data_IF_772773917195
#
_entry.id   IF_772773917195
#
_cell.length_a   1.000
_cell.length_b   1.000
_cell.length_c   1.000
_cell.angle_alpha   90.00
_cell.angle_beta   90.00
_cell.angle_gamma   90.00
#
_symmetry.space_group_name_H-M   'P 1'
#
loop_
_entity.id
_entity.type
_entity.pdbx_description
1 polymer ?
#
# COMPACT_ATOMS: atom_id res chain seq x y z
N UNK A 1 23.23 -25.43 -20.62
CA UNK A 1 22.63 -25.14 -22.14
C UNK A 1 21.45 -25.64 -22.43
N UNK A 2 20.93 -27.01 -21.87
CA UNK A 2 19.99 -27.59 -22.82
C UNK A 2 18.28 -26.51 -22.58
N UNK A 3 18.61 -25.73 -21.84
CA UNK A 3 16.91 -25.04 -21.32
C UNK A 3 17.20 -23.69 -22.40
N UNK A 4 18.31 -23.08 -22.54
CA UNK A 4 18.84 -22.46 -23.72
C UNK A 4 18.24 -22.42 -25.11
N UNK A 5 18.76 -24.35 -25.53
CA UNK A 5 18.33 -24.62 -26.78
C UNK A 5 16.63 -24.23 -27.03
N UNK A 6 16.28 -25.02 -25.68
CA UNK A 6 14.42 -25.38 -25.83
C UNK A 6 13.59 -23.86 -25.77
N UNK A 7 14.75 -22.88 -25.26
CA UNK A 7 13.44 -21.52 -24.91
C UNK A 7 14.06 -21.08 -26.45
N UNK A 8 15.00 -21.23 -27.62
CA UNK A 8 15.40 -20.82 -28.89
C UNK A 8 14.30 -21.44 -29.49
N UNK A 9 14.41 -22.73 -29.77
CA UNK A 9 13.17 -23.44 -29.93
C UNK A 9 12.05 -23.60 -30.00
N UNK A 10 11.00 -22.97 -29.25
CA UNK A 10 10.02 -22.71 -28.43
C UNK A 10 10.11 -21.28 -29.41
N UNK A 11 10.89 -20.73 -29.35
CA UNK A 11 10.52 -19.42 -29.93
C UNK A 11 10.46 -19.18 -31.65
N UNK A 12 10.96 -20.12 -31.86
CA UNK A 12 11.25 -20.52 -33.42
C UNK A 12 10.39 -20.87 -34.31
N UNK A 13 9.51 -21.63 -33.03
CA UNK A 13 7.86 -22.19 -33.70
C UNK A 13 7.08 -21.21 -33.32
N UNK A 14 7.16 -19.78 -33.07
CA UNK A 14 6.57 -18.68 -33.28
C UNK A 14 5.91 -18.55 -31.45
N UNK A 15 6.67 -19.46 -30.67
CA UNK A 15 5.53 -19.31 -29.33
C UNK A 15 5.64 -18.14 -28.22
N UNK A 16 4.64 -17.58 -27.69
CA UNK A 16 4.58 -15.88 -27.36
C UNK A 16 6.12 -15.97 -26.12
N UNK A 17 6.24 -14.66 -25.81
CA UNK A 17 6.90 -14.75 -24.44
C UNK A 17 6.50 -15.16 -23.23
N UNK A 18 5.46 -14.92 -22.95
CA UNK A 18 4.32 -15.17 -21.43
C UNK A 18 4.38 -16.84 -21.73
N UNK A 19 4.09 -17.30 -22.65
CA UNK A 19 3.61 -18.90 -22.80
C UNK A 19 4.81 -19.73 -22.93
N UNK A 20 6.36 -19.29 -23.19
CA UNK A 20 7.32 -19.79 -22.84
C UNK A 20 7.78 -19.84 -21.39
N UNK A 21 7.64 -18.74 -20.85
CA UNK A 21 8.06 -18.66 -19.26
C UNK A 21 7.30 -19.46 -18.47
N UNK A 22 6.24 -19.52 -19.20
CA UNK A 22 4.71 -20.65 -18.26
C UNK A 22 5.59 -21.65 -17.87
N UNK A 23 5.75 -22.28 -19.48
CA UNK A 23 5.98 -23.81 -19.76
C UNK A 23 7.33 -23.81 -18.89
N UNK A 24 8.43 -23.08 -18.56
CA UNK A 24 9.46 -23.04 -18.16
C UNK A 24 9.42 -23.15 -16.82
N UNK A 25 8.33 -22.23 -16.15
CA UNK A 25 8.16 -22.36 -14.69
C UNK A 25 7.24 -23.32 -14.14
N UNK A 26 6.39 -24.20 -14.87
CA UNK A 26 5.61 -25.24 -14.75
C UNK A 26 7.09 -26.65 -14.96
N UNK A 27 7.83 -26.93 -15.80
CA UNK A 27 9.11 -27.65 -15.94
C UNK A 27 10.02 -27.28 -14.39
N UNK A 28 9.81 -26.38 -13.38
CA UNK A 28 10.36 -26.21 -12.73
C UNK A 28 12.24 -25.79 -12.85
N UNK A 29 12.29 -25.76 -14.39
CA UNK A 29 14.26 -24.90 -14.35
C UNK A 29 13.85 -23.55 -13.70
N UNK A 30 15.21 -23.50 -13.38
CA UNK A 30 16.13 -22.22 -12.43
C UNK A 30 16.34 -21.13 -13.20
N UNK A 31 15.35 -19.84 -13.41
CA UNK A 31 15.77 -18.68 -13.89
C UNK A 31 17.25 -18.58 -13.82
N UNK A 32 17.82 -17.56 -15.08
CA UNK A 32 19.02 -17.47 -14.28
C UNK A 32 20.00 -16.55 -13.08
N UNK A 33 18.48 -15.65 -12.29
CA UNK A 33 18.52 -15.13 -11.01
C UNK A 33 18.58 -16.11 -9.69
N UNK A 34 17.75 -17.30 -10.02
CA UNK A 34 17.49 -18.22 -8.98
C UNK A 34 18.99 -19.23 -9.29
N UNK A 35 19.19 -19.64 -10.72
CA UNK A 35 20.63 -20.44 -10.76
C UNK A 35 22.17 -19.92 -10.04
N UNK A 36 22.00 -18.81 -10.48
CA UNK A 36 22.65 -18.25 -9.30
C UNK A 36 23.02 -18.07 -7.87
N UNK A 37 21.94 -17.63 -7.69
CA UNK A 37 21.40 -18.29 -6.11
C UNK A 37 21.94 -19.30 -5.81
N UNK A 38 21.03 -20.34 -5.83
CA UNK A 38 21.31 -21.80 -5.68
C UNK A 38 22.96 -22.63 -6.45
N UNK A 39 23.71 -21.01 -6.63
CA UNK A 39 25.50 -21.25 -6.94
C UNK A 39 26.17 -20.65 -5.49
N UNK A 40 25.15 -20.11 -4.63
CA UNK A 40 26.17 -19.32 -3.64
C UNK A 40 26.56 -17.73 -4.19
N UNK A 41 25.84 -17.04 -5.30
CA UNK A 41 26.03 -15.84 -5.85
C UNK A 41 25.25 -15.10 -5.45
N UNK A 42 24.90 -14.33 -4.23
CA UNK A 42 23.92 -13.13 -4.12
C UNK A 42 24.26 -12.30 -3.97
N UNK A 43 23.53 -11.42 -5.03
CA UNK A 43 22.97 -9.57 -5.39
C UNK A 43 21.82 -9.58 -4.36
N UNK A 44 21.76 -7.71 -4.67
CA UNK A 44 20.74 -7.51 -4.60
C UNK A 44 19.74 -7.85 -5.11
N UNK A 45 19.75 -8.11 -6.35
CA UNK A 45 18.84 -8.11 -7.52
C UNK A 45 18.17 -9.60 -7.64
N UNK A 46 18.47 -11.13 -6.78
CA UNK A 46 18.50 -12.21 -6.29
C UNK A 46 18.28 -12.63 -4.99
N UNK A 47 18.15 -11.75 -3.97
CA UNK A 47 18.01 -12.00 -2.76
C UNK A 47 16.84 -12.76 -1.84
N UNK A 48 16.06 -12.61 -2.67
CA UNK A 48 14.80 -13.85 -2.83
C UNK A 48 15.12 -15.08 -4.43
N UNK A 49 16.22 -15.38 -4.09
CA UNK A 49 16.16 -16.43 -5.19
C UNK A 49 15.64 -17.87 -5.63
N UNK A 50 15.45 -18.00 -4.57
CA UNK A 50 14.80 -19.52 -4.25
C UNK A 50 13.03 -19.13 -5.46
N UNK A 51 12.83 -18.47 -4.82
CA UNK A 51 11.10 -17.92 -5.76
C UNK A 51 11.21 -17.16 -6.99
N UNK A 52 12.27 -17.16 -7.60
CA UNK A 52 12.84 -16.26 -8.69
C UNK A 52 12.17 -17.04 -9.56
N UNK A 53 10.83 -16.60 -10.54
CA UNK A 53 10.21 -17.29 -11.85
C UNK A 53 11.23 -17.00 -12.79
N UNK A 54 11.23 -17.61 -14.13
CA UNK A 54 11.56 -17.04 -15.38
C UNK A 54 10.27 -16.21 -15.62
N UNK A 55 10.91 -14.94 -16.49
CA UNK A 55 9.92 -13.91 -16.44
C UNK A 55 10.17 -13.17 -17.85
N UNK A 56 8.91 -12.18 -18.85
CA UNK A 56 9.49 -12.03 -20.30
C UNK A 56 10.60 -11.22 -19.96
N UNK A 57 11.15 -9.95 -19.06
CA UNK A 57 12.54 -9.59 -18.94
C UNK A 57 13.84 -10.26 -19.28
N UNK A 58 13.68 -11.27 -18.46
CA UNK A 58 14.78 -12.09 -19.12
C UNK A 58 15.14 -13.25 -19.79
N UNK A 59 13.86 -13.39 -20.46
CA UNK A 59 13.72 -14.18 -21.49
C UNK A 59 14.03 -13.05 -22.96
N UNK A 60 13.75 -12.04 -22.97
CA UNK A 60 13.74 -10.99 -23.79
C UNK A 60 15.61 -10.84 -23.98
N UNK A 61 16.31 -10.65 -22.68
CA UNK A 61 17.67 -9.98 -22.78
C UNK A 61 18.46 -11.50 -23.08
N UNK A 62 18.10 -12.60 -22.51
CA UNK A 62 18.60 -14.13 -23.17
C UNK A 62 18.51 -14.05 -24.75
N UNK A 63 17.26 -14.21 -25.73
CA UNK A 63 16.77 -13.94 -27.07
C UNK A 63 17.87 -13.19 -27.69
N UNK A 64 18.35 -12.21 -27.44
CA UNK A 64 19.09 -11.54 -27.97
C UNK A 64 20.83 -11.10 -27.51
N UNK A 65 21.08 -12.03 -26.56
CA UNK A 65 22.35 -12.19 -25.80
C UNK A 65 23.43 -12.91 -26.85
N UNK A 66 24.32 -12.45 -27.67
CA UNK A 66 25.46 -13.18 -28.54
C UNK A 66 26.01 -13.99 -27.94
N UNK A 67 26.95 -14.67 -26.83
CA UNK A 67 27.16 -14.98 -25.94
C UNK A 67 26.58 -16.58 -26.63
N UNK A 68 25.50 -16.84 -27.00
CA UNK A 68 24.84 -17.91 -27.16
C UNK A 68 25.42 -18.43 -28.60
N UNK A 69 25.80 -17.59 -29.41
CA UNK A 69 26.15 -17.69 -31.09
C UNK A 69 27.58 -17.48 -30.93
N UNK A 70 28.80 -17.84 -29.88
CA UNK A 70 30.28 -18.03 -29.30
C UNK A 70 30.57 -16.85 -29.75
N UNK A 71 30.04 -15.54 -29.28
CA UNK A 71 30.55 -14.38 -29.71
C UNK A 71 30.36 -13.53 -27.81
N UNK A 72 31.20 -12.38 -27.91
CA UNK A 72 31.81 -12.03 -27.20
C UNK A 72 31.33 -10.22 -27.20
N UNK A 73 30.46 -9.77 -26.39
CA UNK A 73 29.89 -8.47 -26.44
C UNK A 73 30.28 -7.26 -25.11
N UNK A 74 31.05 -6.48 -25.72
CA UNK A 74 31.27 -5.92 -24.24
C UNK A 74 30.73 -4.18 -24.87
N UNK A 75 31.33 -3.53 -23.54
CA UNK A 75 30.46 -2.09 -23.73
C UNK A 75 29.08 -1.91 -23.63
N UNK A 76 28.26 -2.91 -23.21
CA UNK A 76 27.07 -2.72 -23.68
C UNK A 76 26.12 -1.80 -22.18
N UNK A 77 27.14 -1.17 -21.58
CA UNK A 77 26.57 -0.30 -20.38
C UNK A 77 27.90 0.56 -20.09
N UNK A 78 27.59 2.14 -20.12
CA UNK A 78 28.39 3.06 -19.79
C UNK A 78 28.21 3.65 -18.40
N UNK A 79 28.97 4.00 -17.49
CA UNK A 79 28.89 5.10 -16.35
C UNK A 79 29.99 6.04 -16.41
N UNK A 80 30.08 7.29 -16.14
CA UNK A 80 31.06 7.59 -15.67
C UNK A 80 31.06 9.16 -14.56
N UNK A 81 30.82 8.10 -13.29
CA UNK A 81 30.79 9.17 -12.12
C UNK A 81 31.36 10.33 -12.41
N UNK A 82 32.85 10.34 -12.61
CA UNK A 82 33.59 11.65 -12.58
C UNK A 82 33.13 12.50 -13.26
N UNK A 83 32.49 12.20 -14.29
CA UNK A 83 31.83 13.18 -15.40
C UNK A 83 30.24 13.52 -15.04
N UNK A 84 29.72 12.86 -13.92
CA UNK A 84 28.65 13.16 -13.78
C UNK A 84 27.28 12.58 -14.97
N UNK A 85 28.22 11.23 -15.65
CA UNK A 85 27.21 10.69 -16.31
C UNK A 85 26.52 8.90 -15.53
N UNK A 86 25.49 9.47 -15.52
CA UNK A 86 24.51 8.27 -14.76
C UNK A 86 24.60 6.97 -15.59
N UNK A 87 24.50 5.67 -15.06
CA UNK A 87 24.39 4.79 -15.19
C UNK A 87 23.87 4.18 -16.85
N UNK A 88 23.33 4.19 -17.69
CA UNK A 88 22.86 3.70 -18.89
C UNK A 88 23.04 3.05 -20.37
N UNK A 89 22.80 1.91 -20.90
CA UNK A 89 22.39 1.40 -21.66
C UNK A 89 22.89 2.18 -22.98
N UNK A 90 24.41 1.44 -23.59
CA UNK A 90 24.89 1.72 -24.58
C UNK A 90 23.73 1.21 -26.20
N UNK A 91 23.95 1.73 -27.28
CA UNK A 91 23.52 1.19 -28.29
C UNK A 91 24.72 0.00 -28.86
N UNK A 92 23.07 -1.34 -29.72
CA UNK A 92 24.01 -2.00 -29.81
C UNK A 92 25.26 -1.73 -31.23
N UNK A 93 24.75 -0.96 -31.63
CA UNK A 93 26.22 -0.13 -32.72
C UNK A 93 27.39 0.41 -32.05
N UNK A 94 27.10 0.03 -30.75
CA UNK A 94 28.38 0.81 -30.25
C UNK A 94 28.96 0.18 -29.02
N UNK A 95 28.60 -1.39 -29.48
CA UNK A 95 29.28 -2.43 -28.56
C UNK A 95 30.46 -2.82 -29.58
N UNK A 96 31.53 -3.31 -28.38
CA UNK A 96 32.72 -3.89 -29.04
C UNK A 96 32.68 -5.44 -29.23
N UNK A 97 31.92 -6.09 -30.31
CA UNK A 97 31.94 -7.73 -30.38
C UNK A 97 32.91 -8.20 -30.99
N UNK A 98 33.39 -9.35 -30.44
CA UNK A 98 34.48 -10.03 -30.73
C UNK A 98 33.98 -12.07 -31.21
N UNK A 99 34.01 -11.71 -32.41
CA UNK A 99 33.14 -13.38 -32.73
C UNK A 99 34.37 -14.43 -32.50
N UNK A 100 33.57 -15.49 -32.67
CA UNK A 100 34.13 -16.80 -32.34
C UNK A 100 34.85 -17.07 -30.90
N UNK A 101 35.06 -16.39 -30.00
CA UNK A 101 35.25 -16.10 -28.52
C UNK A 101 35.19 -18.14 -28.07
N UNK A 102 34.04 -18.62 -27.98
CA UNK A 102 33.70 -20.27 -27.86
C UNK A 102 32.46 -21.04 -28.51
N UNK A 103 32.81 -22.12 -28.36
CA UNK A 103 31.71 -22.95 -28.71
C UNK A 103 30.37 -22.31 -28.81
N UNK A 104 29.33 -22.18 -29.72
CA UNK A 104 28.22 -21.92 -30.00
C UNK A 104 27.41 -22.94 -29.33
N UNK A 105 26.43 -22.24 -28.33
CA UNK A 105 25.41 -23.02 -27.88
C UNK A 105 24.07 -23.35 -28.87
N UNK A 106 23.82 -22.23 -29.57
CA UNK A 106 23.03 -21.79 -30.64
C UNK A 106 23.24 -22.08 -31.85
N UNK A 107 23.29 -22.08 -32.83
CA UNK A 107 23.23 -22.57 -34.40
C UNK A 107 22.94 -20.62 -35.08
N UNK A 108 23.48 -20.60 -35.97
CA UNK A 108 23.46 -19.45 -36.39
C UNK A 108 22.22 -18.99 -37.48
N UNK A 109 21.45 -20.38 -37.58
CA UNK A 109 20.57 -20.58 -38.29
C UNK A 109 19.22 -20.73 -37.36
N UNK A 110 19.42 -20.57 -36.03
CA UNK A 110 18.52 -21.36 -35.65
C UNK A 110 18.44 -19.44 -34.60
N UNK A 111 19.18 -18.81 -34.26
CA UNK A 111 19.53 -17.39 -34.14
C UNK A 111 19.00 -16.69 -35.04
N UNK A 112 18.96 -16.42 -36.47
CA UNK A 112 18.62 -15.58 -37.20
C UNK A 112 17.38 -15.90 -37.38
N UNK A 113 16.93 -17.15 -37.59
CA UNK A 113 15.20 -17.20 -37.81
C UNK A 113 14.67 -16.44 -36.13
N UNK A 114 15.30 -16.72 -34.89
CA UNK A 114 14.20 -16.24 -33.68
C UNK A 114 14.19 -14.57 -33.70
N UNK A 115 15.93 -13.96 -34.44
CA UNK A 115 15.62 -12.68 -34.25
C UNK A 115 14.66 -12.30 -35.57
N UNK A 116 14.75 -12.88 -36.33
CA UNK A 116 13.49 -12.42 -37.46
C UNK A 116 11.82 -12.71 -37.04
N UNK A 117 11.63 -13.66 -36.40
CA UNK A 117 10.63 -13.49 -35.41
C UNK A 117 9.87 -12.24 -34.63
N UNK A 118 11.28 -12.13 -33.66
CA UNK A 118 11.45 -10.67 -32.35
C UNK A 118 10.88 -9.42 -33.13
N UNK A 119 11.79 -9.48 -34.54
CA UNK A 119 11.56 -8.01 -35.33
C UNK A 119 10.31 -7.90 -36.08
N UNK A 120 9.61 -9.00 -36.50
CA UNK A 120 8.02 -8.90 -36.84
C UNK A 120 7.41 -8.63 -35.43
N UNK A 121 7.35 -9.64 -34.57
CA UNK A 121 6.40 -9.08 -33.43
C UNK A 121 6.54 -8.01 -32.85
N UNK A 122 7.98 -6.98 -32.86
CA UNK A 122 7.76 -6.06 -32.56
C UNK A 122 7.47 -4.80 -33.38
N UNK A 123 7.29 -5.22 -34.61
CA UNK A 123 6.66 -4.38 -35.84
C UNK A 123 5.66 -4.54 -35.52
N UNK A 124 5.02 -5.42 -35.54
CA UNK A 124 3.49 -5.50 -35.59
C UNK A 124 3.21 -5.16 -34.23
N UNK A 125 3.60 -5.11 -33.21
CA UNK A 125 3.40 -4.76 -31.83
C UNK A 125 2.88 -2.91 -32.16
N UNK A 126 3.83 -2.11 -32.50
CA UNK A 126 4.27 -1.06 -32.98
C UNK A 126 2.87 -0.58 -34.05
N UNK A 127 2.96 -1.27 -34.88
CA UNK A 127 1.85 -0.68 -35.62
C UNK A 127 0.64 -1.04 -35.27
N UNK A 128 0.08 -2.09 -34.35
CA UNK A 128 -1.18 -2.18 -33.58
C UNK A 128 -1.57 -1.13 -32.54
N UNK A 129 -0.31 -0.79 -31.56
CA UNK A 129 -0.42 0.34 -30.73
C UNK A 129 -0.23 1.81 -31.06
N UNK A 130 0.71 1.78 -32.53
CA UNK A 130 0.92 3.12 -32.96
C UNK A 130 -0.58 3.75 -33.69
N UNK A 131 -1.56 2.86 -33.87
CA UNK A 131 -2.52 3.62 -34.47
C UNK A 131 -3.45 4.01 -33.81
N UNK A 132 -3.46 3.41 -32.27
CA UNK A 132 -4.42 4.37 -31.63
C UNK A 132 -3.69 5.25 -30.46
N UNK A 133 -2.52 5.31 -31.13
CA UNK A 133 -1.43 6.30 -29.99
C UNK A 133 -1.76 7.95 -30.24
N UNK A 134 -2.88 8.43 -31.22
CA UNK A 134 -3.44 9.53 -31.01
C UNK A 134 -4.48 9.77 -30.01
N UNK A 135 -4.98 8.91 -29.23
CA UNK A 135 -6.35 8.28 -28.42
C UNK A 135 -5.65 8.99 -26.79
N UNK A 136 -5.88 10.36 -26.40
CA UNK A 136 -5.86 10.56 -24.81
C UNK A 136 -5.67 9.25 -23.49
N UNK A 137 -4.84 9.06 -23.10
CA UNK A 137 -4.68 8.46 -21.70
C UNK A 137 -5.52 8.01 -21.08
N UNK A 138 -6.04 7.70 -20.30
CA UNK A 138 -6.93 7.73 -19.37
C UNK A 138 -5.68 7.47 -18.14
N UNK A 139 -5.70 8.57 -16.60
CA UNK A 139 -5.09 8.36 -15.91
C UNK A 139 -5.19 7.31 -14.65
N UNK A 140 -4.56 6.62 -14.27
CA UNK A 140 -4.56 5.34 -13.30
C UNK A 140 -4.85 5.80 -11.95
N UNK A 141 -6.11 6.32 -11.69
CA UNK A 141 -6.35 6.81 -10.23
C UNK A 141 -6.26 5.62 -8.66
N UNK A 142 -5.83 3.97 -8.88
CA UNK A 142 -5.80 3.28 -7.85
C UNK A 142 -4.22 3.26 -7.87
N UNK A 143 -3.28 3.25 -8.77
CA UNK A 143 -1.96 3.94 -8.68
C UNK A 143 -1.13 2.05 -7.60
N UNK A 144 -0.70 2.48 -6.53
CA UNK A 144 -0.04 1.28 -5.93
C UNK A 144 -0.70 0.81 -4.61
N UNK A 145 -2.27 1.10 -4.74
CA UNK A 145 -3.22 0.81 -3.73
C UNK A 145 -4.11 -0.06 -4.37
N UNK A 146 -4.39 -0.34 -5.32
CA UNK A 146 -4.85 -1.63 -6.01
C UNK A 146 -4.47 -3.28 -6.02
N UNK A 147 -4.42 -3.87 -5.20
CA UNK A 147 -3.74 -5.19 -5.47
C UNK A 147 -4.53 -6.25 -5.42
N UNK A 148 -3.71 -7.22 -6.23
CA UNK A 148 -3.97 -9.20 -5.77
C UNK A 148 -4.71 -9.41 -4.19
N UNK A 149 -5.55 -9.86 -3.98
CA UNK A 149 -5.63 -10.96 -2.79
C UNK A 149 -4.50 -11.72 -2.41
N UNK A 150 -4.32 -12.65 -3.29
CA UNK A 150 -3.61 -14.12 -3.65
C UNK A 150 -2.71 -13.42 -3.37
N UNK A 151 -1.96 -12.90 -4.06
CA UNK A 151 -0.45 -12.83 -4.55
C UNK A 151 -0.13 -11.14 -3.59
N UNK A 152 -0.52 -10.51 -3.35
CA UNK A 152 -0.32 -8.87 -3.02
C UNK A 152 0.62 -8.23 -3.48
N UNK A 153 0.74 -8.00 -5.20
CA UNK A 153 1.03 -8.05 -5.95
C UNK A 153 0.46 -6.81 -6.65
N UNK A 154 0.68 -5.71 -7.38
CA UNK A 154 -0.23 -4.47 -7.69
C UNK A 154 -0.99 -4.91 -8.81
N UNK A 155 -1.98 -4.42 -9.22
CA UNK A 155 -2.71 -4.54 -10.41
C UNK A 155 -2.35 -4.18 -11.54
N UNK A 156 -1.62 -4.69 -12.71
CA UNK A 156 -1.45 -4.00 -13.46
C UNK A 156 -2.61 -3.54 -14.69
N UNK A 157 -2.24 -2.18 -14.94
CA UNK A 157 -3.63 -1.35 -15.56
C UNK A 157 -3.08 -2.12 -16.80
N UNK A 158 -3.93 -2.42 -18.09
CA UNK A 158 -3.90 -2.80 -19.03
C UNK A 158 -5.23 -1.69 -20.02
N UNK A 159 -4.25 -0.94 -20.88
CA UNK A 159 -5.30 -0.71 -22.07
C UNK A 159 -5.64 -1.33 -23.17
N UNK A 160 -6.84 -1.74 -23.29
CA UNK A 160 -7.42 -2.41 -24.83
C UNK A 160 -8.29 -1.69 -25.27
N UNK A 161 -8.69 -1.87 -26.63
CA UNK A 161 -9.58 -1.49 -27.75
C UNK A 161 -10.64 -1.77 -28.23
N UNK A 162 -11.86 -1.86 -28.41
CA UNK A 162 -12.55 -2.07 -28.79
C UNK A 162 -12.47 -2.61 -30.73
N UNK A 163 -13.04 -3.70 -31.22
CA UNK A 163 -12.84 -3.53 -33.15
C UNK A 163 -13.79 -2.39 -33.62
N UNK A 164 -13.47 -1.86 -34.44
CA UNK A 164 -13.77 -0.63 -35.13
C UNK A 164 -15.08 -1.35 -35.40
N UNK A 165 -15.72 0.05 -35.52
CA UNK A 165 -17.79 -0.57 -35.60
C UNK A 165 -17.30 0.08 -37.33
N UNK A 166 -18.99 0.13 -37.44
CA UNK A 166 -18.98 -0.02 -38.77
C UNK A 166 -18.62 1.88 -39.50
N UNK A 167 -18.78 2.58 -38.60
CA UNK A 167 -18.54 3.87 -38.73
C UNK A 167 -16.86 4.22 -38.58
N UNK A 168 -16.30 2.93 -38.12
CA UNK A 168 -15.04 3.78 -37.82
C UNK A 168 -14.41 4.05 -36.26
N UNK A 169 -15.26 3.96 -35.97
CA UNK A 169 -15.25 4.66 -34.64
C UNK A 169 -14.77 3.44 -33.76
N UNK A 170 -13.48 3.81 -33.01
CA UNK A 170 -12.68 3.05 -31.91
C UNK A 170 -12.49 3.40 -30.38
N UNK A 171 -13.33 2.82 -29.84
CA UNK A 171 -12.66 2.98 -28.04
C UNK A 171 -12.37 2.29 -27.47
N UNK A 172 -11.66 2.75 -26.78
CA UNK A 172 -10.68 2.14 -26.14
C UNK A 172 -11.25 1.95 -24.36
N UNK A 173 -10.76 0.82 -23.58
CA UNK A 173 -11.36 0.70 -22.73
C UNK A 173 -10.12 0.15 -21.83
N UNK A 174 -10.34 -0.05 -20.28
CA UNK A 174 -9.17 -0.29 -19.81
C UNK A 174 -9.62 -1.33 -18.32
N UNK A 175 -8.52 -2.38 -18.13
CA UNK A 175 -8.85 -3.16 -17.29
C UNK A 175 -7.48 -3.61 -16.44
N UNK A 176 -8.10 -3.89 -15.04
CA UNK A 176 -6.98 -4.06 -14.17
C UNK A 176 -7.24 -5.69 -13.89
N UNK A 177 -5.50 -6.54 -14.25
CA UNK A 177 -4.96 -7.76 -14.26
C UNK A 177 -4.37 -8.16 -13.14
N UNK A 178 -4.17 -9.23 -12.73
CA UNK A 178 -3.25 -9.90 -12.09
C UNK A 178 -2.00 -10.10 -12.48
N UNK A 179 -0.90 -9.45 -12.21
CA UNK A 179 0.63 -9.53 -13.06
C UNK A 179 1.20 -11.12 -12.72
N UNK A 180 0.69 -11.34 -11.77
CA UNK A 180 1.37 -12.99 -11.66
C UNK A 180 0.45 -13.81 -12.28
N UNK A 181 -0.68 -14.05 -12.34
CA UNK A 181 -1.69 -14.74 -13.52
C UNK A 181 -1.21 -14.17 -14.69
N UNK A 182 -0.97 -12.99 -15.59
CA UNK A 182 -0.50 -12.73 -16.30
C UNK A 182 0.71 -13.64 -16.82
N UNK A 183 1.93 -13.59 -15.61
CA UNK A 183 3.33 -13.69 -15.90
C UNK A 183 3.38 -15.21 -16.08
N UNK A 184 2.51 -15.94 -15.13
CA UNK A 184 3.05 -17.46 -14.24
C UNK A 184 1.94 -18.17 -14.64
N UNK A 185 0.99 -18.05 -14.85
CA UNK A 185 -0.48 -18.33 -15.26
C UNK A 185 -1.67 -18.97 -13.91
N UNK A 186 -2.42 -19.61 -14.43
CA UNK A 186 -3.70 -19.57 -13.34
C UNK A 186 -3.02 -20.53 -12.38
N UNK A 187 -1.93 -21.34 -11.98
CA UNK A 187 -1.41 -22.24 -11.25
C UNK A 187 -0.58 -21.60 -9.94
N UNK A 188 0.01 -20.25 -10.46
CA UNK A 188 0.72 -19.55 -9.59
C UNK A 188 -0.36 -18.76 -9.04
N UNK A 189 -1.38 -17.83 -9.32
CA UNK A 189 -2.42 -17.04 -9.17
C UNK A 189 -3.84 -16.98 -10.01
N UNK A 190 -5.32 -16.73 -9.27
CA UNK A 190 -6.20 -16.82 -9.98
C UNK A 190 -6.27 -16.15 -10.89
N UNK A 191 -6.87 -16.19 -12.33
CA UNK A 191 -7.12 -15.38 -13.00
C UNK A 191 -8.21 -14.31 -12.30
N UNK A 192 -7.94 -12.52 -12.52
CA UNK A 192 -8.31 -11.53 -12.60
C UNK A 192 -8.41 -10.34 -13.04
N UNK A 193 -9.43 -9.80 -13.99
CA UNK A 193 -9.90 -9.13 -14.55
C UNK A 193 -10.95 -8.45 -14.10
N UNK A 194 -10.94 -7.48 -14.01
CA UNK A 194 -11.47 -5.93 -13.55
C UNK A 194 -11.59 -5.13 -14.49
N UNK A 195 -12.69 -4.55 -14.93
CA UNK A 195 -12.83 -3.33 -15.81
C UNK A 195 -13.08 -2.06 -14.97
N UNK A 196 -12.23 -1.14 -15.59
CA UNK A 196 -11.93 0.58 -15.05
C UNK A 196 -13.10 0.73 -14.40
N UNK A 197 -14.01 1.07 -14.93
CA UNK A 197 -15.24 1.72 -14.99
C UNK A 197 -15.91 0.91 -13.71
N UNK A 198 -16.24 -0.09 -13.60
CA UNK A 198 -16.85 -0.69 -13.04
C UNK A 198 -16.20 -0.52 -11.54
N UNK A 199 -14.81 -0.83 -11.52
CA UNK A 199 -14.11 -0.45 -10.78
C UNK A 199 -14.50 0.78 -9.56
N UNK A 200 -14.48 1.87 -10.52
CA UNK A 200 -14.84 3.51 -10.43
C UNK A 200 -15.97 3.57 -9.90
N UNK A 201 -17.21 3.18 -10.31
CA UNK A 201 -18.28 2.77 -9.96
C UNK A 201 -18.70 2.32 -8.68
N UNK A 202 -18.08 1.61 -8.19
CA UNK A 202 -18.22 0.33 -6.76
C UNK A 202 -17.50 1.24 -5.70
N UNK A 203 -16.34 1.43 -6.14
CA UNK A 203 -15.18 2.50 -5.20
C UNK A 203 -16.23 4.14 -4.90
N UNK A 204 -16.07 4.65 -6.00
CA UNK A 204 -17.36 6.03 -5.63
C UNK A 204 -18.28 5.67 -4.57
N UNK A 205 -19.24 5.06 -5.02
CA UNK A 205 -20.06 4.10 -4.18
C UNK A 205 -19.81 3.80 -2.44
N UNK A 206 -18.97 3.09 -3.03
CA UNK A 206 -18.55 3.01 -1.20
C UNK A 206 -18.08 4.01 -0.42
N UNK A 207 -16.70 4.60 -1.33
CA UNK A 207 -16.22 6.04 -0.29
C UNK A 207 -17.49 6.53 -0.38
N UNK A 208 -18.54 7.21 -1.08
CA UNK A 208 -19.90 8.30 -0.33
C UNK A 208 -20.75 7.37 0.47
N UNK A 209 -20.82 6.12 0.85
CA UNK A 209 -21.25 5.59 1.88
C UNK A 209 -20.93 5.37 3.16
N UNK A 210 -19.51 5.59 2.65
CA UNK A 210 -18.25 5.45 4.19
C UNK A 210 -18.75 6.66 4.74
N UNK A 211 -18.34 8.00 3.94
CA UNK A 211 -18.23 9.37 4.23
C UNK A 211 -19.80 9.64 4.96
N UNK A 212 -21.01 9.55 4.23
CA UNK A 212 -22.02 9.42 5.23
C UNK A 212 -22.07 8.95 6.68
N UNK A 213 -21.32 7.31 6.38
CA UNK A 213 -21.69 6.67 7.80
C UNK A 213 -20.87 7.28 9.07
N UNK A 214 -19.06 8.22 8.20
CA UNK A 214 -18.88 8.83 9.10
C UNK A 214 -19.07 9.98 9.78
N UNK A 215 -19.99 10.92 8.56
CA UNK A 215 -20.71 11.52 9.33
C UNK A 215 -21.61 11.89 10.39
N UNK A 216 -22.12 10.51 10.20
CA UNK A 216 -23.86 10.25 10.91
C UNK A 216 -22.92 9.40 12.27
N UNK A 217 -22.09 9.00 12.29
CA UNK A 217 -21.71 8.88 13.54
C UNK A 217 -20.98 10.03 14.53
N UNK A 218 -20.12 10.91 13.75
CA UNK A 218 -20.02 11.90 14.08
C UNK A 218 -21.05 12.59 14.93
N UNK A 219 -21.97 13.16 14.20
CA UNK A 219 -23.48 13.43 14.70
C UNK A 219 -23.63 12.92 15.83
N UNK A 220 -23.70 11.25 16.19
CA UNK A 220 -24.30 11.03 17.19
C UNK A 220 -23.32 10.64 17.68
N UNK A 221 -22.48 11.07 17.82
CA UNK A 221 -21.48 11.27 19.00
C UNK A 221 -21.43 12.41 19.81
N UNK A 222 -21.50 13.65 18.89
CA UNK A 222 -21.56 14.88 19.43
C UNK A 222 -22.94 15.24 19.89
N UNK A 223 -24.52 14.59 19.42
CA UNK A 223 -25.33 14.40 20.46
C UNK A 223 -25.02 14.16 22.25
N UNK A 224 -24.17 12.95 21.95
CA UNK A 224 -24.62 11.89 23.23
C UNK A 224 -23.61 12.63 24.14
N UNK A 225 -22.28 13.24 23.64
CA UNK A 225 -21.66 14.15 24.42
C UNK A 225 -22.47 15.31 25.29
N UNK A 226 -23.21 15.59 24.11
CA UNK A 226 -24.08 16.89 24.42
C UNK A 226 -24.81 16.71 25.65
N UNK A 227 -25.73 15.27 25.74
CA UNK A 227 -26.72 15.08 26.84
C UNK A 227 -25.75 14.35 28.09
N UNK A 228 -24.49 13.88 28.14
CA UNK A 228 -23.44 13.92 28.79
C UNK A 228 -22.97 15.14 29.92
N UNK A 229 -23.13 16.04 28.85
CA UNK A 229 -22.87 17.52 29.26
C UNK A 229 -23.85 17.86 30.16
N UNK A 230 -24.90 17.62 29.43
CA UNK A 230 -26.33 18.41 30.26
C UNK A 230 -26.77 17.27 31.81
N UNK A 231 -26.56 16.13 31.76
CA UNK A 231 -26.44 15.00 32.54
C UNK A 231 -25.73 15.86 33.98
N UNK A 232 -24.42 15.99 33.19
CA UNK A 232 -23.13 16.71 34.55
C UNK A 232 -23.67 18.05 34.53
N UNK A 233 -24.04 19.02 34.45
CA UNK A 233 -24.62 19.97 34.73
C UNK A 233 -25.39 20.27 35.74
N UNK A 234 -26.22 19.17 35.82
CA UNK A 234 -27.06 18.86 37.02
C UNK A 234 -26.60 17.75 38.63
N UNK A 235 -25.28 16.83 37.85
CA UNK A 235 -24.87 16.17 38.98
C UNK A 235 -23.29 17.16 39.35
N UNK A 236 -22.78 17.59 38.81
CA UNK A 236 -21.24 18.37 38.99
C UNK A 236 -21.61 19.85 38.70
N UNK A 237 -20.67 20.43 39.59
CA UNK A 237 -20.83 21.70 39.24
C UNK A 237 -19.78 22.28 38.31
N UNK A 238 -20.08 23.67 37.67
CA UNK A 238 -18.41 23.29 36.48
C UNK A 238 -17.57 24.48 37.47
N UNK A 239 -17.45 24.37 38.97
CA UNK A 239 -16.50 24.58 39.22
C UNK A 239 -15.72 23.21 39.96
N UNK A 240 -16.06 22.48 39.93
CA UNK A 240 -15.63 20.67 40.23
C UNK A 240 -14.06 20.71 40.24
N UNK A 241 -13.41 20.83 39.14
CA UNK A 241 -12.10 20.53 39.01
C UNK A 241 -11.65 21.92 39.91
N UNK A 242 -11.65 22.95 39.52
CA UNK A 242 -10.95 24.02 40.33
C UNK A 242 -11.08 23.75 42.04
N UNK A 243 -12.43 23.45 42.25
CA UNK A 243 -12.86 22.82 44.05
C UNK A 243 -11.94 21.88 44.09
N UNK A 244 -11.57 21.13 43.37
CA UNK A 244 -10.55 19.69 43.26
C UNK A 244 -8.92 20.20 43.86
N UNK A 245 -8.80 21.18 42.97
CA UNK A 245 -7.35 21.63 42.78
C UNK A 245 -7.19 22.52 43.96
N UNK A 246 -8.20 23.13 44.44
CA UNK A 246 -8.07 24.28 45.84
C UNK A 246 -8.03 23.65 46.79
N UNK A 247 -8.77 22.12 47.15
CA UNK A 247 -8.87 21.20 47.83
C UNK A 247 -7.52 20.53 48.22
N UNK A 248 -7.22 20.21 46.72
CA UNK A 248 -5.50 19.54 47.09
C UNK A 248 -4.30 20.21 47.81
N UNK A 249 -4.47 21.27 46.63
CA UNK A 249 -3.52 22.45 47.44
C UNK A 249 -3.41 22.76 49.05
N UNK A 250 -4.76 22.74 49.74
CA UNK A 250 -5.04 22.77 50.86
C UNK A 250 -4.13 21.87 51.52
N UNK A 251 -4.63 20.40 51.25
CA UNK A 251 -4.01 19.28 51.76
C UNK A 251 -2.59 19.25 51.62
N UNK A 252 -1.90 19.33 50.71
CA UNK A 252 -0.47 19.62 50.64
C UNK A 252 -0.17 20.53 51.10
N UNK A 253 -0.49 21.91 51.51
CA UNK A 253 0.46 22.68 52.58
C UNK A 253 -0.05 22.05 53.85
N UNK A 254 -1.21 21.74 54.00
CA UNK A 254 -1.28 21.06 55.63
C UNK A 254 -0.20 19.51 55.92
N UNK A 255 -0.47 18.84 54.93
CA UNK A 255 0.62 18.01 54.91
C UNK A 255 2.28 18.56 55.07
N UNK A 256 3.11 19.32 54.58
CA UNK A 256 3.86 20.11 54.66
C UNK A 256 4.57 20.58 55.56
N UNK A 257 3.18 20.87 56.80
CA UNK A 257 3.06 21.78 57.89
C UNK A 257 3.36 20.57 59.03
N UNK A 258 2.53 19.42 58.26
CA UNK A 258 2.81 18.42 59.64
C UNK A 258 4.20 17.78 59.58
N UNK A 259 4.69 17.66 58.82
CA UNK A 259 6.84 17.51 59.17
C UNK A 259 7.17 18.60 59.81
N UNK A 260 7.06 19.94 59.96
CA UNK A 260 7.46 20.89 61.02
C UNK A 260 6.67 21.08 62.05
N UNK A 261 5.44 20.72 62.49
CA UNK A 261 5.03 20.23 63.76
C UNK A 261 5.21 19.58 64.43
N UNK A 262 6.07 17.99 63.85
CA UNK A 262 6.90 17.04 64.36
C UNK A 262 8.34 17.47 64.43
N UNK A 263 8.57 18.01 63.59
CA UNK A 263 10.19 18.87 64.20
C UNK A 263 10.00 20.05 65.40
N UNK A 264 8.76 20.21 65.29
CA UNK A 264 8.87 21.29 66.55
C UNK A 264 8.74 20.78 67.62
N UNK A 265 8.03 19.14 68.11
CA UNK A 265 8.31 18.38 69.04
C UNK A 265 6.07 18.84 69.63
N UNK A 266 5.73 19.25 68.52
CA UNK A 266 4.47 19.74 69.03
C UNK A 266 3.46 17.80 68.88
N UNK A 267 4.15 17.50 67.89
CA UNK A 267 3.37 16.46 67.56
C UNK A 267 4.23 14.72 67.59
N UNK A 268 3.58 13.80 68.50
CA UNK A 268 4.51 12.62 68.57
C UNK A 268 4.28 11.81 67.48
N UNK A 269 5.83 10.74 67.42
CA UNK A 269 6.04 10.01 66.72
C UNK A 269 4.62 9.22 66.01
N UNK A 270 3.81 8.87 66.69
CA UNK A 270 2.62 8.04 66.44
C UNK A 270 1.71 8.69 66.19
N UNK A 271 1.28 9.68 66.45
CA UNK A 271 0.15 11.19 65.92
C UNK A 271 1.00 11.61 64.20
N UNK A 272 1.99 11.83 64.52
CA UNK A 272 2.77 12.31 63.04
C UNK A 272 2.45 11.20 61.42
N UNK A 273 2.51 9.84 61.94
CA UNK A 273 2.30 8.78 61.29
C UNK A 273 0.80 8.40 60.60
N UNK A 274 -0.30 8.38 61.85
CA UNK A 274 -1.20 8.17 61.67
C UNK A 274 -1.68 9.52 60.68
N UNK A 275 -1.63 10.60 60.64
CA UNK A 275 -1.89 12.08 60.12
C UNK A 275 -1.15 11.89 58.90
N UNK A 276 0.21 11.37 58.69
CA UNK A 276 0.65 11.48 57.38
C UNK A 276 0.00 10.86 56.42
N UNK A 277 -0.52 9.27 56.84
CA UNK A 277 -0.61 8.32 55.90
C UNK A 277 -2.61 8.65 55.86
N UNK A 278 -3.20 9.64 56.24
CA UNK A 278 -4.71 9.70 56.18
C UNK A 278 -4.08 10.99 54.83
N UNK A 279 -3.67 12.18 55.00
CA UNK A 279 -3.38 13.03 54.39
C UNK A 279 -2.58 12.44 52.59
N UNK A 280 -2.30 11.63 53.03
CA UNK A 280 -1.10 10.50 51.92
C UNK A 280 -2.33 9.91 50.92
N UNK A 281 -3.64 9.57 51.88
CA UNK A 281 -4.58 8.77 50.85
C UNK A 281 -5.68 9.97 50.24
N UNK A 282 -5.84 10.87 50.91
CA UNK A 282 -6.93 11.76 50.11
C UNK A 282 -6.63 12.78 49.46
N UNK A 283 -4.43 13.22 49.24
CA UNK A 283 -4.08 13.78 48.44
C UNK A 283 -3.85 12.44 47.28
N UNK A 284 -3.71 11.39 47.12
CA UNK A 284 -3.78 10.28 46.15
C UNK A 284 -5.43 10.16 45.54
N UNK A 285 -6.44 10.41 46.19
CA UNK A 285 -7.63 10.11 45.85
C UNK A 285 -8.00 11.49 44.63
N UNK A 286 -7.41 12.90 45.39
CA UNK A 286 -7.95 13.78 44.65
C UNK A 286 -7.35 14.15 43.36
N UNK A 287 -6.29 13.62 43.21
CA UNK A 287 -5.09 13.28 41.99
C UNK A 287 -6.14 12.44 40.76
N UNK A 288 -5.98 11.00 41.42
CA UNK A 288 -6.96 10.39 41.17
C UNK A 288 -8.21 11.08 39.75
N UNK A 289 -9.25 11.03 41.05
CA UNK A 289 -10.50 12.34 40.41
C UNK A 289 -9.90 13.41 39.60
N UNK A 290 -8.92 14.01 39.69
CA UNK A 290 -8.09 15.23 38.96
C UNK A 290 -7.91 14.51 37.39
N UNK A 291 -6.78 13.67 37.40
CA UNK A 291 -6.34 13.14 36.31
C UNK A 291 -7.94 12.22 35.51
N UNK A 292 -8.59 11.46 36.25
CA UNK A 292 -9.81 10.69 35.59
C UNK A 292 -10.68 12.31 34.41
N UNK A 293 -10.86 13.22 34.80
CA UNK A 293 -11.55 14.66 34.87
C UNK A 293 -10.31 14.87 33.59
N UNK A 294 -9.14 14.94 33.48
CA UNK A 294 -8.76 15.42 32.79
C UNK A 294 -8.15 14.67 31.43
N UNK A 295 -8.02 13.37 32.07
CA UNK A 295 -8.28 12.33 31.22
C UNK A 295 -9.36 12.45 29.64
N UNK A 296 -11.07 12.18 30.46
CA UNK A 296 -11.85 12.73 29.64
C UNK A 296 -11.58 13.95 28.90
N UNK A 297 -11.52 15.39 29.22
CA UNK A 297 -10.98 16.40 28.26
C UNK A 297 -9.97 16.23 27.46
N UNK A 298 -8.92 15.87 27.75
CA UNK A 298 -8.01 15.31 26.63
C UNK A 298 -8.32 14.21 25.38
N UNK A 299 -9.14 13.00 25.85
CA UNK A 299 -9.67 12.33 24.91
C UNK A 299 -10.51 12.99 23.66
N UNK A 300 -11.73 13.79 24.06
CA UNK A 300 -12.32 14.92 23.34
C UNK A 300 -11.80 15.53 22.32
N UNK A 301 -10.72 16.11 22.81
CA UNK A 301 -9.92 17.19 22.34
C UNK A 301 -9.25 16.17 20.82
N UNK A 302 -8.74 15.26 21.23
CA UNK A 302 -7.95 13.97 19.81
C UNK A 302 -9.45 14.31 19.00
N UNK A 303 -10.19 13.27 19.82
CA UNK A 303 -11.22 13.08 18.84
C UNK A 303 -12.05 14.04 17.98
N UNK A 304 -11.70 15.10 18.41
CA UNK A 304 -12.35 16.70 17.49
C UNK A 304 -11.16 16.94 16.87
N UNK A 305 -9.84 16.86 16.90
CA UNK A 305 -8.67 17.16 16.26
C UNK A 305 -8.71 16.33 14.81
N UNK A 306 -8.96 14.76 15.07
CA UNK A 306 -9.07 14.12 14.22
C UNK A 306 -10.34 14.19 13.15
N UNK A 307 -11.77 14.09 13.92
CA UNK A 307 -12.21 14.62 12.66
C UNK A 307 -12.68 15.59 12.29
N UNK A 308 -11.94 16.71 12.80
CA UNK A 308 -11.95 18.15 11.57
C UNK A 308 -10.74 17.94 10.11
N UNK A 309 -10.18 17.17 10.49
CA UNK A 309 -9.02 16.55 9.26
C UNK A 309 -9.89 16.09 8.42
N UNK A 310 -10.48 14.71 8.68
CA UNK A 310 -11.69 14.14 7.89
C UNK A 310 -12.66 14.42 7.74
N UNK A 311 -13.43 15.54 8.16
CA UNK A 311 -14.53 16.39 7.51
C UNK A 311 -14.06 17.70 6.27
N UNK A 312 -13.16 18.19 6.69
CA UNK A 312 -12.22 18.72 5.39
C UNK A 312 -12.35 18.03 4.03
N UNK A 313 -11.96 16.73 4.41
CA UNK A 313 -11.70 15.88 2.97
C UNK A 313 -13.43 15.35 2.61
N UNK A 314 -14.51 14.95 3.11
CA UNK A 314 -15.45 14.60 3.31
C UNK A 314 -15.75 15.59 2.55
N UNK A 315 -16.18 17.08 2.88
CA UNK A 315 -16.25 18.37 2.29
C UNK A 315 -15.90 18.63 0.76
N UNK A 316 -14.19 18.11 0.75
CA UNK A 316 -13.89 18.04 -0.90
C UNK A 316 -14.01 17.18 -1.93
N UNK A 317 -14.81 15.89 -1.44
CA UNK A 317 -14.85 14.90 -2.06
C UNK A 317 -16.35 14.41 -2.27
N UNK A 318 -16.85 15.33 -1.12
CA UNK A 318 -18.41 14.54 -1.34
C UNK A 318 -19.33 14.79 -2.64
N UNK A 319 -19.51 15.97 -3.52
CA UNK A 319 -19.75 15.96 -4.18
C UNK A 319 -19.32 15.55 -6.25
N UNK A 320 -17.73 14.64 -5.52
CA UNK A 320 -17.29 14.43 -6.38
C UNK A 320 -18.26 13.16 -7.76
N UNK A 321 -17.95 13.74 -9.08
CA UNK A 321 -18.43 12.16 -9.80
C UNK A 321 -17.52 11.21 -10.37
N UNK A 322 -16.63 11.42 -10.17
CA UNK A 322 -15.78 10.95 -10.74
C UNK A 322 -14.61 10.50 -9.91
N UNK A 323 -14.06 9.57 -9.85
CA UNK A 323 -12.66 8.75 -9.20
C UNK A 323 -11.26 9.69 -9.19
N UNK A 324 -10.93 10.44 -8.53
CA UNK A 324 -9.32 11.05 -9.18
C UNK A 324 -8.19 10.40 -8.33
N UNK A 325 -7.56 10.47 -8.80
CA UNK A 325 -6.29 9.92 -7.39
C UNK A 325 -5.69 10.09 -6.56
N UNK A 326 -5.70 11.96 -6.53
CA UNK A 326 -5.91 12.65 -5.29
C UNK A 326 -6.98 12.02 -4.04
N UNK A 327 -7.80 11.76 -4.90
CA UNK A 327 -9.12 11.12 -3.84
C UNK A 327 -8.92 9.60 -3.20
N UNK A 328 -8.09 9.00 -4.08
CA UNK A 328 -8.14 7.55 -3.44
C UNK A 328 -6.79 7.85 -2.93
N UNK A 329 -5.38 8.40 -2.68
CA UNK A 329 -4.39 8.66 -2.23
C UNK A 329 -4.66 8.71 -0.57
N UNK A 330 -5.98 10.37 -0.50
CA UNK A 330 -6.10 10.67 0.43
C UNK A 330 -6.89 10.19 1.88
N UNK A 331 -8.39 9.16 0.65
CA UNK A 331 -9.29 8.10 1.62
C UNK A 331 -8.49 6.97 2.28
N UNK A 332 -8.26 6.21 0.43
CA UNK A 332 -7.61 4.71 0.67
C UNK A 332 -6.49 4.19 1.25
N UNK A 333 -6.80 3.13 1.75
CA UNK A 333 -5.07 2.37 2.05
C UNK A 333 -5.01 1.71 1.00
N UNK A 334 -5.42 0.58 0.77
CA UNK A 334 -5.23 -0.60 0.13
C UNK A 334 -6.95 -0.96 -0.55
N UNK A 335 -7.02 -1.34 -1.90
CA UNK A 335 -8.06 -2.09 -1.90
C UNK A 335 -7.33 -3.64 -2.32
N UNK A 336 -8.47 -4.69 -1.92
CA UNK A 336 -7.66 -6.04 -2.70
C UNK A 336 -9.04 -6.63 -3.56
N UNK A 337 -8.72 -7.25 -4.71
CA UNK A 337 -9.55 -7.97 -5.57
C UNK A 337 -9.58 -9.52 -5.03
N UNK A 338 -10.26 -9.95 -4.90
CA UNK A 338 -10.78 -11.22 -4.84
C UNK A 338 -10.60 -11.70 -5.66
N UNK A 339 -10.42 -13.41 -5.94
CA UNK A 339 -11.10 -14.49 -6.66
C UNK A 339 -12.38 -14.19 -7.28
N UNK A 340 -13.30 -14.11 -6.29
CA UNK A 340 -14.81 -14.11 -6.90
C UNK A 340 -15.55 -12.36 -7.08
N UNK A 341 -13.98 -11.31 -7.74
CA UNK A 341 -14.61 -10.56 -8.01
C UNK A 341 -14.89 -9.26 -6.94
N UNK A 342 -14.76 -9.76 -5.39
CA UNK A 342 -15.31 -8.70 -4.73
C UNK A 342 -14.04 -8.15 -4.13
N UNK A 343 -14.44 -6.50 -3.73
CA UNK A 343 -13.07 -6.07 -3.07
C UNK A 343 -13.29 -5.54 -1.90
N UNK A 344 -11.87 -5.91 -0.88
CA UNK A 344 -12.29 -5.38 0.46
C UNK A 344 -11.23 -3.95 0.31
N UNK A 345 -11.46 -3.01 0.69
CA UNK A 345 -11.77 -1.79 0.42
C UNK A 345 -11.07 -1.18 2.11
N UNK A 346 -9.84 -0.74 1.94
CA UNK A 346 -9.62 -0.43 3.60
C UNK A 346 -9.17 1.64 3.19
N UNK A 347 -10.04 1.93 4.55
CA UNK A 347 -9.64 3.15 4.66
C UNK A 347 -8.50 3.99 5.49
N UNK A 348 -8.20 4.87 5.45
CA UNK A 348 -7.04 5.82 6.07
C UNK A 348 -7.25 5.88 7.24
N UNK A 349 -9.10 6.25 7.44
CA UNK A 349 -9.51 6.79 8.74
C UNK A 349 -10.29 5.92 9.69
N UNK A 350 -9.90 4.80 9.01
CA UNK A 350 -10.83 3.39 10.27
C UNK A 350 -10.38 3.39 11.78
N UNK A 351 -8.84 4.22 12.12
CA UNK A 351 -8.62 3.67 13.10
C UNK A 351 -9.31 5.11 14.10
N UNK A 352 -9.51 6.16 13.62
CA UNK A 352 -10.51 7.55 14.02
C UNK A 352 -11.59 7.13 14.17
N UNK A 353 -12.59 6.39 12.82
CA UNK A 353 -13.56 5.86 13.24
C UNK A 353 -14.10 4.68 14.11
N UNK A 354 -13.33 3.96 14.52
CA UNK A 354 -13.51 3.37 15.33
C UNK A 354 -13.17 3.32 16.78
N UNK A 355 -12.27 4.70 17.06
CA UNK A 355 -12.28 4.93 18.49
C UNK A 355 -13.80 6.08 18.75
N UNK A 356 -14.17 6.69 17.46
CA UNK A 356 -15.40 7.31 17.38
C UNK A 356 -16.64 6.53 17.90
N UNK A 357 -16.53 5.13 17.22
CA UNK A 357 -17.28 4.26 17.05
C UNK A 357 -17.62 3.62 18.92
N UNK A 358 -16.30 3.24 19.33
CA UNK A 358 -16.20 2.90 20.57
C UNK A 358 -16.86 4.12 21.72
N UNK A 359 -16.34 5.07 21.50
CA UNK A 359 -17.00 6.51 22.64
C UNK A 359 -18.26 6.56 22.30
N UNK A 360 -19.23 6.18 21.28
CA UNK A 360 -21.02 6.16 21.02
C UNK A 360 -21.32 5.10 22.16
N UNK A 361 -20.80 4.10 22.18
CA UNK A 361 -21.31 2.63 23.29
C UNK A 361 -20.66 2.85 24.58
N UNK A 362 -19.36 3.59 24.79
CA UNK A 362 -19.11 3.75 26.31
C UNK A 362 -20.02 4.47 26.21
N UNK A 363 -20.73 6.35 25.95
CA UNK A 363 -21.20 6.94 26.32
C UNK A 363 -22.74 6.33 26.39
N UNK A 364 -23.15 5.69 25.68
CA UNK A 364 -24.82 4.88 25.46
C UNK A 364 -24.65 3.92 26.59
N UNK A 365 -23.94 3.03 27.19
CA UNK A 365 -23.66 2.16 28.12
C UNK A 365 -23.94 3.52 29.38
N UNK A 366 -23.38 4.21 29.73
CA UNK A 366 -23.28 4.88 30.97
C UNK A 366 -24.36 6.15 30.77
N UNK A 367 -25.22 6.43 29.99
CA UNK A 367 -26.54 7.50 29.51
C UNK A 367 -27.55 6.48 29.99
N UNK A 368 -27.43 5.15 29.67
CA UNK A 368 -28.82 4.26 29.63
C UNK A 368 -28.96 3.59 31.51
#
# INVERSE_FOLDING_TARGET
APIVVEIFELRAKGTGFDTICRILNEKGYPSPGRLRYERGIITNNNKKGSELPWNRHVLKDLLVNVVYIGNLAQGRSSQCLYKGEKYHWTKEADWDVVEGTHEPIISMELWNKVQEINTKASSDVKKSFGRYAHLPKRPNPYGSVLRCADCGRVMKYVRSYTRPRKDGVVTDYYNYKCPTNIELGDTACSKKSLHADDLDKIVLSVIRKQMDLFLDTQKTLLGLIALEKEKAKHSVPANRVKELQDKLDQKKKLFSRLYIDFKDGILTQQEYLLARDVYQKEIAAYESELQELQAIKTKTKVTETGARKWNRLISRYYKTKTVTEEMVEAMVDEIRVNTDGSLDIRFKYMPEFEEMFKECERIRKEVA
#
